data_IF_869743390034
#
_entry.id   IF_869743390034
#
_cell.length_a   1.000
_cell.length_b   1.000
_cell.length_c   1.000
_cell.angle_alpha   90.00
_cell.angle_beta   90.00
_cell.angle_gamma   90.00
#
_symmetry.space_group_name_H-M   'P 1'
#
loop_
_entity.id
_entity.type
_entity.pdbx_description
1 polymer ?
#
# COMPACT_ATOMS: atom_id res chain seq x y z
N UNK A 1 -5.91 8.72 5.11
CA UNK A 1 -4.81 8.99 5.74
C UNK A 1 -4.73 10.71 6.19
N UNK A 2 -4.35 11.21 6.94
CA UNK A 2 -4.19 12.97 7.12
C UNK A 2 -2.39 12.60 6.67
N UNK A 3 -2.10 13.30 5.95
CA UNK A 3 -0.88 13.65 5.55
C UNK A 3 -0.19 14.87 6.36
N UNK A 4 0.89 14.22 6.88
CA UNK A 4 1.71 15.06 7.88
C UNK A 4 2.90 15.90 7.17
N UNK A 5 3.11 15.42 5.93
CA UNK A 5 3.97 16.62 5.54
C UNK A 5 3.33 16.52 3.76
N UNK A 6 4.31 17.38 2.97
CA UNK A 6 3.73 18.12 1.63
C UNK A 6 4.74 16.81 0.59
N UNK A 7 4.07 16.52 -0.51
CA UNK A 7 4.85 15.70 -1.39
C UNK A 7 4.26 16.40 -2.65
N UNK A 8 5.25 15.94 -3.84
CA UNK A 8 4.35 15.84 -5.29
C UNK A 8 4.02 14.98 -5.74
N UNK A 9 4.46 13.83 -5.20
CA UNK A 9 3.65 12.53 -5.53
C UNK A 9 3.69 11.39 -4.27
N UNK A 10 3.39 10.45 -4.78
CA UNK A 10 3.16 8.98 -3.78
C UNK A 10 3.36 7.64 -4.51
N UNK A 11 3.97 7.01 -3.58
CA UNK A 11 3.98 5.43 -3.94
C UNK A 11 3.27 4.18 -3.20
N UNK A 12 2.86 3.73 -3.81
CA UNK A 12 2.78 2.56 -3.23
C UNK A 12 3.68 1.13 -3.10
N UNK A 13 3.79 0.36 -2.23
CA UNK A 13 4.35 -0.81 -2.35
C UNK A 13 3.51 -2.33 -1.33
N UNK A 14 3.05 -2.87 -1.60
CA UNK A 14 2.35 -3.96 -1.18
C UNK A 14 3.36 -5.28 -0.80
N UNK A 15 3.69 -5.89 0.22
CA UNK A 15 3.91 -7.08 0.69
C UNK A 15 3.02 -8.02 1.58
N UNK A 16 3.58 -9.55 0.87
CA UNK A 16 2.79 -10.70 1.74
C UNK A 16 4.26 -10.82 2.96
N UNK A 17 3.75 -10.52 4.38
CA UNK A 17 4.90 -10.96 5.09
C UNK A 17 4.72 -12.42 5.56
N UNK A 18 5.43 -13.34 5.40
CA UNK A 18 5.38 -14.49 6.06
C UNK A 18 6.56 -15.02 6.46
N UNK A 19 6.86 -15.44 8.06
CA UNK A 19 8.04 -16.16 8.68
C UNK A 19 8.88 -14.41 9.17
N UNK A 20 8.36 -13.78 9.30
CA UNK A 20 8.76 -12.16 9.49
C UNK A 20 9.58 -11.76 8.03
N UNK A 21 9.28 -12.23 6.65
CA UNK A 21 10.07 -12.22 5.57
C UNK A 21 8.85 -11.19 4.99
N UNK A 22 9.64 -10.17 4.30
CA UNK A 22 8.56 -8.77 3.61
C UNK A 22 8.42 -9.77 1.94
N UNK A 23 7.83 -10.26 1.70
CA UNK A 23 7.88 -10.78 0.15
C UNK A 23 7.30 -9.62 -0.75
N UNK A 24 7.69 -9.23 -1.65
CA UNK A 24 7.14 -7.87 -2.45
C UNK A 24 6.62 -8.55 -3.40
N UNK A 25 4.90 -8.05 -3.68
CA UNK A 25 3.74 -7.96 -3.89
C UNK A 25 3.78 -7.31 -5.16
N UNK A 26 3.28 -7.40 -6.38
CA UNK A 26 3.27 -5.92 -7.30
C UNK A 26 1.94 -5.81 -7.30
N UNK A 27 1.84 -5.28 -7.42
CA UNK A 27 0.38 -3.76 -7.78
C UNK A 27 0.06 -3.42 -9.34
N UNK A 28 -0.94 -3.23 -9.92
CA UNK A 28 -0.75 -3.03 -11.40
C UNK A 28 -0.96 -1.29 -10.98
N UNK A 29 -1.03 -0.51 -10.23
CA UNK A 29 -0.93 1.03 -10.35
C UNK A 29 -0.16 1.08 -9.05
N UNK A 30 1.26 1.48 -8.88
CA UNK A 30 1.73 2.18 -7.47
C UNK A 30 1.70 3.46 -7.31
N UNK A 31 1.27 3.94 -8.39
CA UNK A 31 1.02 5.71 -8.25
C UNK A 31 -0.17 6.07 -7.26
N UNK A 32 0.01 6.46 -6.33
CA UNK A 32 -1.19 6.86 -5.37
C UNK A 32 -1.81 8.04 -6.01
N UNK A 33 -1.22 8.61 -6.70
CA UNK A 33 -2.01 10.21 -7.68
C UNK A 33 -3.09 9.64 -8.22
N UNK A 34 -2.86 8.12 -8.81
CA UNK A 34 -3.43 7.72 -9.59
C UNK A 34 -4.90 6.72 -8.72
N UNK A 35 -4.40 6.84 -7.79
CA UNK A 35 -5.44 5.58 -7.01
C UNK A 35 -6.37 6.89 -6.01
N UNK A 36 -6.79 7.55 -6.43
CA UNK A 36 -7.55 8.62 -5.46
C UNK A 36 -7.40 9.88 -4.07
N UNK A 37 -5.73 9.43 -4.36
CA UNK A 37 -4.95 10.78 -4.05
C UNK A 37 -4.94 12.12 -5.10
N UNK A 38 -5.36 12.85 -4.76
CA UNK A 38 -5.20 14.23 -5.61
C UNK A 38 -3.31 15.16 -5.00
N UNK A 39 -3.01 14.62 -5.83
CA UNK A 39 -1.36 15.21 -6.48
C UNK A 39 -1.19 16.75 -6.22
N UNK A 40 -0.82 17.68 -5.82
CA UNK A 40 0.76 17.31 -5.09
C UNK A 40 -0.15 17.15 -3.64
N UNK A 41 0.17 16.48 -2.39
CA UNK A 41 -0.48 16.21 -0.91
C UNK A 41 0.18 17.25 -0.40
N UNK A 42 -0.91 17.68 0.01
CA UNK A 42 -0.70 19.00 1.10
C UNK A 42 -0.77 19.11 2.53
N UNK A 43 0.06 18.65 3.37
CA UNK A 43 0.31 19.02 4.95
C UNK A 43 -1.60 19.14 5.88
N UNK A 44 -1.74 18.46 6.60
CA UNK A 44 -2.56 18.79 7.21
C UNK A 44 -4.29 18.25 6.58
N UNK A 45 -4.11 18.09 5.22
CA UNK A 45 -5.14 17.32 4.42
C UNK A 45 -5.29 15.91 5.15
N UNK A 46 -6.80 15.71 4.63
CA UNK A 46 -7.03 14.18 4.70
C UNK A 46 -7.19 13.69 3.05
N UNK A 47 -6.51 12.33 3.06
CA UNK A 47 -6.72 11.42 1.46
C UNK A 47 -7.17 9.96 1.86
N UNK A 48 -7.88 9.76 0.87
CA UNK A 48 -8.59 8.16 0.30
C UNK A 48 -7.95 7.17 -0.54
N UNK A 49 -7.40 6.81 -0.39
CA UNK A 49 -6.26 5.79 -1.11
C UNK A 49 -7.68 4.32 -1.72
N UNK A 50 -7.05 4.74 -2.39
CA UNK A 50 -8.17 3.16 -2.91
C UNK A 50 -7.38 2.60 -4.13
N UNK A 51 -7.19 1.37 -3.58
CA UNK A 51 -6.86 0.15 -4.00
C UNK A 51 -7.36 -1.29 -4.51
N UNK A 52 -7.15 -2.25 -5.31
CA UNK A 52 -7.39 -3.48 -5.69
C UNK A 52 -6.38 -4.43 -5.90
N UNK A 53 -6.32 -5.46 -4.52
CA UNK A 53 -5.33 -6.78 -4.32
C UNK A 53 -5.98 -7.56 -5.14
N UNK A 54 -6.09 -8.04 -6.27
CA UNK A 54 -6.16 -9.05 -7.25
C UNK A 54 -5.61 -10.19 -5.90
N UNK A 55 -6.37 -11.23 -5.77
CA UNK A 55 -6.51 -12.97 -5.41
C UNK A 55 -6.36 -13.94 -6.26
N UNK A 56 -5.19 -13.87 -6.92
CA UNK A 56 -5.62 -14.83 -7.61
C UNK A 56 -6.01 -16.54 -7.30
N UNK A 57 -6.50 -16.93 -8.11
CA UNK A 57 -6.84 -18.86 -7.82
C UNK A 57 -5.37 -19.51 -7.69
N UNK A 58 -4.11 -19.14 -8.68
CA UNK A 58 -2.89 -20.24 -7.85
C UNK A 58 -2.46 -20.46 -6.99
N UNK A 59 -2.88 -18.94 -6.41
CA UNK A 59 -2.35 -18.88 -5.06
C UNK A 59 -2.72 -19.55 -3.68
N UNK A 60 -1.82 -20.59 -3.26
CA UNK A 60 -2.17 -21.28 -1.96
C UNK A 60 -2.63 -20.64 -0.79
N UNK A 61 -3.61 -22.08 -0.65
CA UNK A 61 -4.34 -21.54 0.81
C UNK A 61 -2.77 -20.86 1.82
N UNK A 62 -3.12 -19.91 2.38
CA UNK A 62 -1.73 -19.82 3.76
C UNK A 62 -2.39 -18.75 4.22
N UNK A 63 -1.97 -18.33 5.60
CA UNK A 63 -2.11 -17.32 6.26
C UNK A 63 -0.61 -16.27 5.88
N UNK A 64 -0.86 -14.91 5.83
CA UNK A 64 0.02 -14.02 5.73
C UNK A 64 0.06 -12.99 6.35
N UNK A 65 0.44 -12.09 6.75
CA UNK A 65 0.08 -10.26 7.05
C UNK A 65 0.14 -9.58 5.49
N UNK A 66 -0.73 -9.42 4.91
CA UNK A 66 -0.72 -8.09 4.15
C UNK A 66 0.07 -6.23 4.79
N UNK A 67 0.92 -6.03 4.27
CA UNK A 67 1.85 -4.86 4.64
C UNK A 67 1.65 -4.49 3.46
N UNK A 68 1.10 -2.94 4.16
CA UNK A 68 0.70 -1.97 2.84
C UNK A 68 0.90 -0.16 2.87
N UNK A 69 2.24 -0.08 2.50
CA UNK A 69 2.98 1.00 2.65
C UNK A 69 2.77 2.06 1.42
N UNK A 70 2.62 3.57 1.81
CA UNK A 70 2.46 4.83 0.90
C UNK A 70 3.51 5.24 1.12
N UNK A 71 4.50 5.74 0.10
CA UNK A 71 5.79 6.38 0.39
C UNK A 71 5.36 7.98 -0.38
N UNK A 72 6.30 9.01 0.14
CA UNK A 72 6.44 10.25 -1.03
C UNK A 72 7.00 10.16 -1.73
N UNK A 73 7.52 11.29 -2.78
CA UNK A 73 8.71 11.37 -3.61
C UNK A 73 10.10 11.22 -3.14
N UNK A 74 10.37 11.46 -1.58
CA UNK A 74 11.70 11.18 -0.94
C UNK A 74 11.56 9.87 -0.26
N UNK A 75 10.94 8.69 -0.22
CA UNK A 75 10.55 7.55 0.09
C UNK A 75 10.41 7.68 1.70
N UNK A 76 9.70 8.87 1.94
CA UNK A 76 9.31 9.03 3.42
C UNK A 76 8.28 8.11 3.89
N UNK A 77 7.81 7.71 4.65
CA UNK A 77 6.77 7.06 4.70
C UNK A 77 4.93 8.21 5.33
N UNK A 78 4.21 7.68 4.44
CA UNK A 78 3.34 8.64 4.65
C UNK A 78 1.89 8.27 5.16
N UNK A 79 2.17 6.29 5.32
CA UNK A 79 1.06 5.38 6.13
C UNK A 79 2.22 4.29 5.97
N UNK A 80 1.79 3.44 6.62
CA UNK A 80 2.05 2.09 6.73
C UNK A 80 0.95 1.17 7.63
N UNK A 81 0.44 0.24 7.15
CA UNK A 81 -0.70 -0.40 7.98
C UNK A 81 -0.10 -2.39 7.77
N UNK A 82 -0.73 -2.65 8.28
CA UNK A 82 -0.62 -4.45 8.41
C UNK A 82 -1.99 -4.69 9.06
N UNK A 83 -2.56 -5.59 8.01
CA UNK A 83 -3.79 -6.98 8.15
C UNK A 83 -3.37 -8.37 7.97
N UNK A 84 -3.69 -8.71 9.21
CA UNK A 84 -3.71 -10.60 8.96
C UNK A 84 -4.77 -10.99 8.07
N UNK A 85 -4.31 -11.73 6.84
CA UNK A 85 -4.94 -12.39 6.11
C UNK A 85 -4.92 -14.29 5.69
N UNK A 86 -6.50 -14.64 5.43
CA UNK A 86 -5.71 -15.69 5.36
C UNK A 86 -6.51 -15.68 3.95
N UNK A 87 -5.66 -16.51 2.73
CA UNK A 87 -5.87 -17.21 1.67
C UNK A 87 -6.94 -18.34 1.64
N UNK A 88 -7.76 -18.95 1.19
CA UNK A 88 -8.52 -19.81 1.40
C UNK A 88 -8.86 -20.48 -0.22
N UNK A 89 -8.85 -21.69 -0.92
CA UNK A 89 -9.04 -22.00 -2.01
C UNK A 89 -11.15 -22.18 -1.82
#
# INVERSE_FOLDING_TARGET
FSAEIESQGSKARVYGEMLHVDIPFPIPEPDGCKSGIQCPIQKGHSYSYLNKLPVKSEYPSIKLIVKWELVDDQDQMLFCWKIPVQITS
#
